data_IF_660865637846
#
_entry.id   IF_660865637846
#
_cell.length_a   1.000
_cell.length_b   1.000
_cell.length_c   1.000
_cell.angle_alpha   90.00
_cell.angle_beta   90.00
_cell.angle_gamma   90.00
#
_symmetry.space_group_name_H-M   'P 1'
#
loop_
_entity.id
_entity.type
_entity.pdbx_description
1 polymer ?
#
# COMPACT_ATOMS: atom_id res chain seq x y z
N UNK A 1 -22.52 12.65 20.37
CA UNK A 1 -21.95 12.98 19.01
C UNK A 1 -20.86 14.23 18.81
N UNK A 2 -19.61 14.40 18.49
CA UNK A 2 -18.76 16.17 18.45
C UNK A 2 -19.75 16.08 16.97
N UNK A 3 -20.38 17.82 16.93
CA UNK A 3 -20.80 18.17 15.46
C UNK A 3 -19.58 18.27 15.00
N UNK A 4 -18.88 17.22 13.30
CA UNK A 4 -18.35 17.51 12.85
C UNK A 4 -18.49 18.57 11.95
N UNK A 5 -18.00 20.08 12.25
CA UNK A 5 -17.58 20.92 11.22
C UNK A 5 -17.29 20.59 10.19
N UNK A 6 -18.22 20.85 9.31
CA UNK A 6 -17.40 20.16 7.43
C UNK A 6 -16.74 21.49 6.65
N UNK A 7 -15.60 21.13 6.55
CA UNK A 7 -15.12 21.96 5.39
C UNK A 7 -15.52 22.30 4.06
N UNK A 8 -15.89 23.49 3.06
CA UNK A 8 -15.86 23.30 2.46
C UNK A 8 -14.51 23.19 1.57
N UNK A 9 -13.95 22.52 0.09
CA UNK A 9 -12.82 22.87 -0.36
C UNK A 9 -13.86 22.47 -2.06
N UNK A 10 -12.70 23.87 -2.99
CA UNK A 10 -12.64 23.95 -4.43
C UNK A 10 -11.68 22.93 -5.01
N UNK A 11 -11.61 22.35 -6.05
CA UNK A 11 -10.85 21.78 -6.55
C UNK A 11 -11.15 21.57 -7.90
N UNK A 12 -9.85 22.57 -8.74
CA UNK A 12 -10.28 22.34 -10.53
C UNK A 12 -9.72 21.31 -10.37
N UNK A 13 -10.48 20.42 -11.62
CA UNK A 13 -10.39 19.26 -12.90
C UNK A 13 -10.28 19.77 -14.10
N UNK A 14 -9.38 18.83 -14.66
CA UNK A 14 -9.52 18.96 -16.18
C UNK A 14 -10.67 18.14 -16.61
N UNK A 15 -10.73 18.75 -18.19
CA UNK A 15 -11.97 18.48 -18.77
C UNK A 15 -12.12 17.38 -19.04
N UNK A 16 -11.43 16.15 -19.50
CA UNK A 16 -11.07 14.88 -19.49
C UNK A 16 -11.54 14.03 -18.26
N UNK A 17 -10.83 14.52 -17.26
CA UNK A 17 -10.89 13.78 -16.05
C UNK A 17 -12.66 14.14 -15.31
N UNK A 18 -13.15 15.10 -15.67
CA UNK A 18 -14.91 15.39 -15.23
C UNK A 18 -15.35 14.70 -16.48
N UNK A 19 -15.06 14.54 -17.92
CA UNK A 19 -16.20 13.46 -18.60
C UNK A 19 -15.62 11.57 -18.15
N UNK A 20 -14.46 11.72 -17.80
CA UNK A 20 -14.15 10.27 -17.83
C UNK A 20 -14.89 10.04 -16.30
N UNK A 21 -15.39 10.95 -15.07
CA UNK A 21 -15.93 10.67 -13.90
C UNK A 21 -17.50 10.73 -14.46
N UNK A 22 -17.90 11.29 -15.11
CA UNK A 22 -19.29 11.11 -15.53
C UNK A 22 -19.56 10.17 -16.15
N UNK A 23 -18.79 9.26 -17.29
CA UNK A 23 -19.06 8.56 -17.99
C UNK A 23 -19.40 6.93 -17.27
N UNK A 24 -18.26 7.20 -15.73
CA UNK A 24 -18.02 6.14 -14.85
C UNK A 24 -19.38 6.57 -14.18
N UNK A 25 -20.38 6.98 -13.96
CA UNK A 25 -21.63 7.25 -13.00
C UNK A 25 -20.49 7.78 -11.58
N UNK A 26 -19.55 8.17 -11.47
CA UNK A 26 -18.55 8.43 -10.28
C UNK A 26 -19.03 9.47 -9.75
N UNK A 27 -19.67 9.71 -8.32
CA UNK A 27 -19.73 11.26 -7.30
C UNK A 27 -18.14 11.53 -7.30
N UNK A 28 -17.77 12.35 -7.76
CA UNK A 28 -16.32 13.43 -7.17
C UNK A 28 -16.61 13.64 -5.80
N UNK A 29 -17.26 14.05 -4.77
CA UNK A 29 -17.70 14.24 -3.63
C UNK A 29 -17.36 13.26 -3.20
N UNK A 30 -17.88 12.32 -3.57
CA UNK A 30 -17.84 10.98 -2.64
C UNK A 30 -16.31 10.14 -2.76
N UNK A 31 -15.83 10.24 -4.10
CA UNK A 31 -14.67 9.76 -4.96
C UNK A 31 -13.29 10.80 -3.73
N UNK A 32 -13.29 11.69 -3.58
CA UNK A 32 -12.51 12.54 -2.74
C UNK A 32 -12.38 11.82 -1.42
N UNK A 33 -13.76 12.28 -0.70
CA UNK A 33 -14.36 11.58 0.75
C UNK A 33 -13.45 9.81 0.92
N UNK A 34 -13.78 9.08 0.22
CA UNK A 34 -12.92 7.80 0.25
C UNK A 34 -11.67 8.06 0.37
N UNK A 35 -11.31 8.68 -0.78
CA UNK A 35 -9.53 8.59 -0.99
C UNK A 35 -9.44 9.57 0.22
N UNK A 36 -9.60 10.62 0.77
CA UNK A 36 -9.25 10.93 2.16
C UNK A 36 -9.45 10.35 3.46
N UNK A 37 -10.18 10.03 3.43
CA UNK A 37 -10.45 8.82 4.19
C UNK A 37 -9.20 7.49 4.35
N UNK A 38 -9.41 7.00 3.25
CA UNK A 38 -8.31 6.12 3.10
C UNK A 38 -6.71 6.33 3.26
N UNK A 39 -6.56 7.95 2.76
CA UNK A 39 -4.94 8.23 2.54
C UNK A 39 -4.46 8.80 4.40
N UNK A 40 -5.81 9.56 5.09
CA UNK A 40 -5.88 9.56 6.34
C UNK A 40 -5.88 8.20 7.39
N UNK A 41 -6.66 7.01 6.89
CA UNK A 41 -6.35 6.09 8.04
C UNK A 41 -4.92 6.15 8.04
N UNK A 42 -4.85 5.96 9.55
CA UNK A 42 -3.47 5.29 10.06
C UNK A 42 -3.10 3.70 10.21
N UNK A 43 -4.13 3.18 9.49
CA UNK A 43 -3.94 1.17 9.17
C UNK A 43 -4.18 1.02 7.77
N UNK A 44 -4.12 1.90 6.77
CA UNK A 44 -4.34 1.23 5.31
C UNK A 44 -2.72 1.38 4.51
N UNK A 45 -2.49 0.15 3.48
CA UNK A 45 -1.44 0.50 2.92
C UNK A 45 -2.34 -0.09 1.63
N UNK A 46 -1.47 1.16 0.56
CA UNK A 46 -2.09 1.14 -0.83
C UNK A 46 -0.65 0.34 -1.45
N UNK A 47 -0.87 -0.50 -1.84
CA UNK A 47 0.37 -1.17 -3.02
C UNK A 47 -0.10 -0.93 -4.30
N UNK A 48 0.97 -1.15 -5.37
CA UNK A 48 0.92 -1.35 -6.98
C UNK A 48 1.12 -2.76 -6.66
N UNK A 49 0.50 -3.18 -7.48
CA UNK A 49 0.99 -4.84 -7.94
C UNK A 49 0.80 -5.10 -9.43
N UNK A 50 1.16 -6.58 -9.68
CA UNK A 50 0.95 -6.59 -11.10
C UNK A 50 -0.46 -7.23 -11.27
N UNK A 51 -0.67 -7.29 -12.53
CA UNK A 51 -2.12 -8.05 -12.95
C UNK A 51 -1.97 -9.06 -12.43
N UNK A 52 -1.51 -10.18 -12.44
CA UNK A 52 -1.37 -11.71 -11.85
C UNK A 52 -1.27 -11.53 -10.47
N UNK A 53 -0.58 -10.74 -9.74
CA UNK A 53 -1.07 -10.74 -8.36
C UNK A 53 -2.33 -10.05 -7.61
N UNK A 54 -3.21 -9.80 -8.61
CA UNK A 54 -4.18 -8.66 -8.86
C UNK A 54 -5.11 -9.95 -9.02
N UNK A 55 -5.03 -10.87 -9.86
CA UNK A 55 -6.04 -11.88 -10.14
C UNK A 55 -6.11 -12.79 -9.04
N UNK A 56 -4.98 -13.17 -8.44
CA UNK A 56 -4.55 -13.93 -7.25
C UNK A 56 -6.06 -13.40 -6.28
N UNK A 57 -5.46 -12.46 -5.51
CA UNK A 57 -6.18 -11.54 -4.68
C UNK A 57 -7.74 -11.93 -5.13
N UNK A 58 -7.82 -11.45 -6.29
CA UNK A 58 -9.43 -12.23 -6.51
C UNK A 58 -10.10 -13.19 -6.24
N UNK A 59 -9.65 -14.05 -6.80
CA UNK A 59 -9.91 -15.49 -6.54
C UNK A 59 -9.93 -15.61 -5.28
N UNK A 60 -9.08 -15.33 -4.12
CA UNK A 60 -9.29 -15.53 -2.51
C UNK A 60 -10.46 -15.10 -2.42
N UNK A 61 -10.50 -13.71 -2.59
CA UNK A 61 -11.62 -13.18 -1.79
C UNK A 61 -13.16 -13.24 -2.26
N UNK A 62 -13.12 -13.72 -3.97
CA UNK A 62 -14.46 -13.99 -4.67
C UNK A 62 -14.85 -15.55 -4.13
N UNK A 63 -14.04 -16.05 -4.23
CA UNK A 63 -13.85 -18.11 -3.96
C UNK A 63 -14.46 -18.72 -2.33
N UNK A 64 -13.76 -17.62 -1.33
CA UNK A 64 -13.45 -18.44 0.00
C UNK A 64 -14.17 -17.38 0.92
N UNK A 65 -14.78 -16.03 0.39
CA UNK A 65 -15.23 -14.96 1.36
C UNK A 65 -14.43 -14.64 2.92
N UNK A 66 -13.19 -14.39 2.25
CA UNK A 66 -12.16 -14.49 2.89
C UNK A 66 -12.32 -12.66 3.08
N UNK A 67 -11.91 -12.20 4.16
CA UNK A 67 -11.88 -10.92 4.30
C UNK A 67 -10.92 -10.01 4.15
N UNK A 68 -10.20 -8.66 4.45
CA UNK A 68 -9.08 -7.48 4.21
C UNK A 68 -8.14 -8.28 5.54
N UNK A 69 -9.16 -8.75 6.74
CA UNK A 69 -8.61 -8.94 7.72
C UNK A 69 -7.83 -10.86 8.13
N UNK A 70 -8.29 -11.68 6.72
CA UNK A 70 -7.79 -12.80 6.95
C UNK A 70 -6.43 -12.57 5.77
N UNK A 71 -6.61 -11.69 4.96
CA UNK A 71 -5.01 -11.45 3.83
C UNK A 71 -4.34 -10.70 5.08
N UNK A 72 -4.23 -9.96 5.68
CA UNK A 72 -3.47 -9.07 6.66
C UNK A 72 -2.59 -10.13 7.05
N UNK A 73 -3.29 -11.20 8.09
CA UNK A 73 -1.85 -12.21 8.50
C UNK A 73 -1.58 -12.73 7.74
N UNK A 74 -1.60 -13.07 6.31
CA UNK A 74 -0.31 -13.77 5.56
C UNK A 74 0.47 -12.50 5.18
N UNK A 75 0.23 -11.26 4.54
CA UNK A 75 0.59 -10.31 4.26
C UNK A 75 1.80 -9.86 5.11
N UNK A 76 1.52 -10.07 7.02
CA UNK A 76 2.20 -9.37 7.53
C UNK A 76 3.46 -10.21 7.81
N UNK A 77 3.23 -11.71 7.85
CA UNK A 77 4.31 -12.77 7.83
C UNK A 77 4.90 -12.25 7.02
N UNK A 78 4.69 -12.26 5.46
CA UNK A 78 5.19 -11.87 4.47
C UNK A 78 6.33 -10.81 4.58
N UNK A 79 5.87 -9.56 5.20
CA UNK A 79 6.68 -8.70 5.60
C UNK A 79 7.62 -8.47 6.51
N UNK A 80 7.71 -9.19 7.81
CA UNK A 80 8.70 -10.11 8.38
C UNK A 80 9.60 -10.84 7.52
N UNK A 81 9.21 -12.05 6.97
CA UNK A 81 9.81 -12.65 5.71
C UNK A 81 11.02 -11.78 4.90
N UNK A 82 10.29 -10.68 4.37
CA UNK A 82 11.05 -9.66 3.28
C UNK A 82 12.25 -8.40 4.56
N UNK A 83 11.82 -8.30 5.56
CA UNK A 83 12.43 -7.61 6.51
C UNK A 83 14.00 -8.49 6.85
N UNK A 84 13.63 -9.74 7.37
CA UNK A 84 14.48 -9.91 7.63
C UNK A 84 15.82 -10.50 6.76
N UNK A 85 14.51 -11.13 5.18
CA UNK A 85 16.04 -11.01 4.18
C UNK A 85 16.99 -9.81 3.53
N UNK A 86 16.32 -8.48 3.84
CA UNK A 86 16.64 -7.77 3.86
C UNK A 86 18.01 -7.06 4.61
N UNK A 87 17.95 -7.35 6.13
CA UNK A 87 18.79 -7.29 7.09
C UNK A 87 19.70 -7.90 7.07
N UNK A 88 19.63 -9.65 6.36
CA UNK A 88 20.99 -10.53 5.83
C UNK A 88 21.51 -10.32 4.85
N UNK A 89 21.22 -9.64 3.94
CA UNK A 89 21.82 -8.77 2.56
C UNK A 89 22.21 -7.71 3.20
N UNK A 90 21.95 -7.02 4.34
CA UNK A 90 22.58 -5.65 4.70
C UNK A 90 23.98 -6.59 5.20
N UNK A 91 23.88 -7.16 5.69
CA UNK A 91 24.99 -7.73 7.02
C UNK A 91 26.00 -8.32 6.22
N UNK A 92 25.66 -9.09 5.68
CA UNK A 92 26.17 -9.86 4.07
C UNK A 92 27.35 -8.54 2.96
N UNK A 93 26.74 -7.50 2.94
CA UNK A 93 26.93 -5.79 2.04
C UNK A 93 28.22 -5.98 3.23
N UNK A 94 28.38 -5.26 4.48
CA UNK A 94 28.94 -4.77 5.34
C UNK A 94 29.96 -5.50 5.93
N UNK A 95 29.81 -7.21 6.00
CA UNK A 95 31.09 -7.98 5.51
C UNK A 95 32.02 -8.20 4.47
N UNK A 96 31.08 -7.54 3.07
CA UNK A 96 32.05 -7.11 2.61
C UNK A 96 32.62 -6.07 2.20
N UNK A 97 32.12 -5.10 2.56
CA UNK A 97 32.68 -3.76 2.41
C UNK A 97 33.63 -3.86 3.63
N UNK A 98 33.28 -3.87 4.57
CA UNK A 98 33.87 -4.02 6.14
C UNK A 98 35.16 -4.95 6.82
N UNK A 99 34.60 -6.03 6.34
CA UNK A 99 35.44 -7.23 6.53
C UNK A 99 36.77 -7.31 5.94
N UNK A 100 37.23 -6.79 4.99
CA UNK A 100 38.32 -6.38 3.82
C UNK A 100 39.55 -5.59 4.76
N UNK A 101 39.37 -5.22 6.05
CA UNK A 101 40.50 -4.04 6.49
C UNK A 101 41.62 -4.81 7.92
N UNK A 102 41.35 -6.26 7.87
CA UNK A 102 41.59 -6.96 9.29
C UNK A 102 42.76 -7.53 8.86
N UNK A 103 43.89 -8.25 8.26
CA UNK A 103 44.73 -8.84 7.89
C UNK A 103 45.69 -8.41 7.37
N UNK A 104 46.18 -7.54 8.29
CA UNK A 104 47.70 -7.30 8.44
C UNK A 104 48.48 -6.68 9.88
N UNK A 105 48.74 -7.98 10.95
CA UNK A 105 49.99 -7.67 11.43
C UNK A 105 50.49 -8.85 11.78
N UNK A 106 51.21 -9.69 11.66
CA UNK A 106 52.52 -9.96 12.07
C UNK A 106 52.82 -10.08 13.61
#
# INVERSE_FOLDING_TARGET
MKDMALKRISLMIREDQAQALHDRELNLSGLIRDLLDDYLSDHKITLSVTEETREIYDKIISNTGSTDQDVEIYLKDSLKLLLHDKIQAMKELESTVFGGTGKKKK
#
